data_IF_564392855065
#
_entry.id   IF_564392855065
#
_cell.length_a   1.000
_cell.length_b   1.000
_cell.length_c   1.000
_cell.angle_alpha   90.00
_cell.angle_beta   90.00
_cell.angle_gamma   90.00
#
_symmetry.space_group_name_H-M   'P 1'
#
loop_
_entity.id
_entity.type
_entity.pdbx_description
1 polymer ?
#
# COMPACT_ATOMS: atom_id res chain seq x y z
N UNK A 1 6.48 -13.55 -25.29
CA UNK A 1 7.89 -13.05 -25.01
C UNK A 1 8.08 -11.69 -24.79
N UNK A 2 7.92 -10.76 -25.68
CA UNK A 2 8.53 -9.32 -25.89
C UNK A 2 8.33 -8.37 -24.51
N UNK A 3 7.27 -8.64 -24.43
CA UNK A 3 6.46 -7.74 -23.09
C UNK A 3 7.44 -8.20 -21.70
N UNK A 4 7.31 -9.35 -21.50
CA UNK A 4 8.02 -10.25 -20.46
C UNK A 4 9.34 -10.18 -20.43
N UNK A 5 10.09 -9.41 -21.43
CA UNK A 5 11.85 -9.40 -21.20
C UNK A 5 12.16 -7.87 -21.01
N UNK A 6 11.09 -6.91 -21.56
CA UNK A 6 10.56 -5.52 -21.36
C UNK A 6 9.99 -5.32 -19.60
N UNK A 7 9.72 -6.50 -19.30
CA UNK A 7 9.26 -6.36 -17.96
C UNK A 7 10.43 -6.54 -17.02
N UNK A 8 11.16 -7.39 -17.44
CA UNK A 8 12.66 -7.73 -16.98
C UNK A 8 13.81 -6.95 -16.81
N UNK A 9 13.88 -5.74 -18.23
CA UNK A 9 14.25 -4.67 -18.10
C UNK A 9 13.96 -3.66 -17.02
N UNK A 10 12.85 -3.21 -17.09
CA UNK A 10 11.90 -2.08 -16.19
C UNK A 10 12.43 -2.43 -15.37
N UNK A 11 12.36 -3.87 -14.15
CA UNK A 11 12.62 -4.46 -12.88
C UNK A 11 14.15 -4.17 -12.67
N UNK A 12 15.00 -4.67 -13.54
CA UNK A 12 16.93 -4.19 -13.19
C UNK A 12 17.32 -2.57 -13.18
N UNK A 13 16.19 -1.93 -14.15
CA UNK A 13 16.29 -0.43 -14.49
C UNK A 13 15.98 0.28 -13.28
N UNK A 14 14.48 0.15 -12.47
CA UNK A 14 13.83 0.60 -11.42
C UNK A 14 15.03 -0.11 -10.03
N UNK A 15 15.45 -1.29 -9.51
CA UNK A 15 16.39 -1.67 -8.75
C UNK A 15 17.79 -1.10 -8.75
N UNK A 16 18.43 -1.08 -9.98
CA UNK A 16 19.82 -0.32 -9.89
C UNK A 16 19.34 1.34 -9.64
N UNK A 17 18.48 2.13 -10.26
CA UNK A 17 18.21 3.31 -10.42
C UNK A 17 17.71 3.26 -8.74
N UNK A 18 16.57 2.60 -7.81
CA UNK A 18 16.84 3.08 -6.44
C UNK A 18 17.64 2.56 -5.64
N UNK A 19 18.21 2.00 -6.07
CA UNK A 19 19.76 1.45 -5.29
C UNK A 19 20.73 2.29 -5.19
N UNK A 20 21.09 2.80 -6.46
CA UNK A 20 22.06 4.47 -6.41
C UNK A 20 21.20 5.18 -5.21
N UNK A 21 19.67 5.84 -5.96
CA UNK A 21 19.31 6.68 -4.81
C UNK A 21 19.43 6.57 -3.60
N UNK A 22 18.94 5.47 -3.29
CA UNK A 22 18.79 4.92 -1.38
C UNK A 22 19.81 4.90 -0.79
N UNK A 23 20.62 4.49 -1.53
CA UNK A 23 22.26 4.48 -0.89
C UNK A 23 23.24 5.81 -0.92
N UNK A 24 22.45 6.25 -1.81
CA UNK A 24 23.35 7.62 -2.14
C UNK A 24 24.41 8.00 -2.50
N UNK A 25 24.13 7.12 -3.89
CA UNK A 25 25.63 6.13 -4.93
C UNK A 25 26.65 5.56 -3.84
N UNK A 26 26.70 5.01 -2.73
CA UNK A 26 27.89 4.50 -2.38
C UNK A 26 27.31 2.98 -2.11
N UNK A 27 26.32 2.82 -3.12
CA UNK A 27 25.95 1.20 -3.05
C UNK A 27 26.03 -0.05 -1.70
N UNK A 28 26.17 0.62 -0.73
CA UNK A 28 26.00 -0.06 0.59
C UNK A 28 24.97 0.32 1.40
N UNK A 29 24.15 -0.14 1.79
CA UNK A 29 22.92 -0.19 2.68
C UNK A 29 22.96 0.92 3.66
N UNK A 30 22.39 1.70 4.16
CA UNK A 30 22.25 2.64 5.25
C UNK A 30 22.01 1.82 6.55
N UNK A 31 22.47 1.63 7.73
CA UNK A 31 21.59 1.64 9.20
C UNK A 31 20.43 2.77 8.85
N UNK A 32 19.07 1.99 9.13
CA UNK A 32 17.58 2.70 9.53
C UNK A 32 17.23 1.99 10.62
N UNK A 33 16.28 1.99 10.94
CA UNK A 33 15.57 1.71 12.28
C UNK A 33 14.62 0.38 11.64
N UNK A 34 15.07 -0.27 12.24
CA UNK A 34 14.62 -1.94 11.65
C UNK A 34 14.50 -2.49 13.21
N UNK A 35 12.82 -3.07 13.34
CA UNK A 35 12.53 -4.06 14.06
C UNK A 35 11.80 -5.23 13.19
N UNK A 36 12.28 -5.32 11.75
CA UNK A 36 11.38 -6.45 11.14
C UNK A 36 12.71 -7.52 11.30
N UNK A 37 13.96 -7.35 10.85
CA UNK A 37 14.82 -8.26 11.39
C UNK A 37 14.72 -8.91 13.16
N UNK A 38 14.56 -8.18 13.72
CA UNK A 38 14.00 -8.64 15.37
C UNK A 38 12.84 -9.89 15.43
N UNK A 39 12.10 -9.08 14.99
CA UNK A 39 10.61 -9.60 15.09
C UNK A 39 10.82 -10.98 13.99
N UNK A 40 11.58 -11.08 13.21
CA UNK A 40 11.65 -11.96 12.25
C UNK A 40 12.12 -12.93 13.57
N UNK A 41 13.31 -12.78 14.00
CA UNK A 41 14.56 -13.56 15.03
C UNK A 41 13.22 -14.18 16.33
N UNK A 42 12.54 -12.99 16.81
CA UNK A 42 11.65 -13.65 17.70
C UNK A 42 10.08 -14.59 17.30
N UNK A 43 10.04 -14.37 16.00
CA UNK A 43 8.96 -15.40 15.49
C UNK A 43 9.75 -16.64 14.97
N UNK A 44 10.80 -17.02 14.78
CA UNK A 44 11.45 -18.35 14.56
C UNK A 44 11.82 -19.18 16.21
N UNK A 45 11.74 -18.48 17.26
CA UNK A 45 11.64 -18.35 18.55
C UNK A 45 10.45 -18.63 18.95
N UNK A 46 9.00 -18.40 18.86
CA UNK A 46 7.75 -18.71 18.65
C UNK A 46 7.60 -17.38 19.97
N UNK A 47 8.25 -16.66 19.84
CA UNK A 47 7.58 -15.00 20.40
C UNK A 47 7.14 -14.25 19.34
N UNK A 48 6.26 -12.95 19.78
CA UNK A 48 6.17 -12.22 19.31
C UNK A 48 6.35 -10.91 19.78
N UNK A 49 7.20 -10.79 20.70
CA UNK A 49 7.65 -9.44 21.62
C UNK A 49 9.35 -9.29 20.96
N UNK A 50 9.77 -8.45 20.73
CA UNK A 50 11.56 -7.92 20.78
C UNK A 50 11.64 -8.32 22.27
N UNK A 51 12.66 -9.12 22.24
CA UNK A 51 13.78 -8.76 23.67
C UNK A 51 14.63 -7.74 23.50
N UNK A 52 14.68 -6.88 24.44
CA UNK A 52 16.11 -6.15 24.83
C UNK A 52 16.33 -5.31 23.37
N UNK A 53 15.17 -4.48 22.87
CA UNK A 53 15.62 -3.72 21.17
C UNK A 53 16.43 -2.71 21.57
N UNK A 54 17.07 -2.34 20.40
CA UNK A 54 18.46 -1.07 20.44
C UNK A 54 17.85 0.01 21.21
N UNK A 55 16.66 0.48 20.85
CA UNK A 55 15.70 1.36 20.44
C UNK A 55 14.39 1.26 20.94
N UNK A 56 13.64 1.80 21.87
CA UNK A 56 12.51 1.66 22.16
C UNK A 56 11.04 2.48 21.41
N UNK A 57 12.01 3.80 20.78
CA UNK A 57 10.91 4.02 19.72
C UNK A 57 10.17 3.99 18.68
N UNK A 58 8.84 4.35 18.63
CA UNK A 58 7.50 3.50 17.70
C UNK A 58 7.18 1.86 18.41
N UNK A 59 8.02 1.58 19.26
CA UNK A 59 7.01 0.26 20.35
C UNK A 59 6.52 0.51 21.07
N UNK A 60 5.44 -0.76 21.22
CA UNK A 60 4.48 -0.44 22.52
C UNK A 60 5.08 -1.74 23.42
N UNK A 61 4.80 -0.97 24.49
CA UNK A 61 5.14 -1.65 25.64
C UNK A 61 4.18 -1.89 26.51
N UNK A 62 3.94 -3.35 26.67
CA UNK A 62 2.68 -4.04 27.12
C UNK A 62 3.33 -5.24 28.19
N UNK A 63 2.67 -5.42 29.29
CA UNK A 63 2.72 -6.50 29.96
C UNK A 63 4.84 -7.39 30.30
N UNK A 64 5.33 -5.85 30.50
CA UNK A 64 6.93 -5.89 30.70
C UNK A 64 7.50 -6.17 29.30
N UNK A 65 7.06 -6.71 28.49
CA UNK A 65 7.44 -6.95 27.11
C UNK A 65 7.76 -5.59 25.68
N UNK A 66 7.98 -5.52 25.16
CA UNK A 66 8.22 -4.60 23.75
C UNK A 66 7.36 -5.41 22.41
N UNK A 67 6.90 -5.17 21.61
CA UNK A 67 6.04 -5.19 20.81
C UNK A 67 5.86 -4.17 19.29
N UNK A 68 6.35 -4.53 18.14
CA UNK A 68 6.31 -4.03 16.91
C UNK A 68 4.71 -3.33 16.86
N UNK A 69 4.69 -2.49 16.57
CA UNK A 69 3.18 -1.74 16.26
C UNK A 69 3.05 -1.55 15.19
N UNK A 70 3.64 -2.08 14.21
CA UNK A 70 3.61 -2.74 12.66
C UNK A 70 3.34 -3.92 12.02
N UNK A 71 2.95 -4.18 11.58
CA UNK A 71 2.83 -5.63 10.16
C UNK A 71 3.32 -6.62 10.39
N UNK A 72 3.89 -7.60 10.76
CA UNK A 72 4.47 -9.21 10.56
C UNK A 72 4.83 -9.16 9.52
N UNK A 73 4.03 -8.69 8.51
CA UNK A 73 4.18 -9.07 6.65
C UNK A 73 5.84 -9.36 6.65
N UNK A 74 6.23 -8.36 6.91
CA UNK A 74 7.86 -8.37 6.18
C UNK A 74 8.60 -9.26 7.02
N UNK A 75 8.34 -9.32 8.84
CA UNK A 75 9.19 -10.20 8.89
C UNK A 75 9.14 -11.83 8.75
N UNK A 76 7.56 -12.20 8.10
CA UNK A 76 7.80 -13.08 8.01
C UNK A 76 8.46 -13.50 6.79
N UNK A 77 8.74 -12.44 5.47
CA UNK A 77 9.71 -12.38 4.57
C UNK A 77 10.88 -12.80 5.02
N UNK A 78 11.50 -12.22 5.89
CA UNK A 78 12.67 -12.30 6.30
C UNK A 78 13.06 -13.85 7.32
N UNK A 79 12.25 -14.64 7.74
CA UNK A 79 12.29 -15.71 8.20
C UNK A 79 12.96 -16.53 7.06
N UNK A 80 12.99 -16.70 6.18
CA UNK A 80 13.45 -17.83 5.35
C UNK A 80 14.58 -17.78 4.98
N UNK A 81 15.02 -16.20 4.89
CA UNK A 81 15.69 -14.98 4.05
C UNK A 81 17.14 -15.37 5.27
N UNK A 82 16.93 -15.37 6.39
CA UNK A 82 17.52 -15.30 7.41
C UNK A 82 18.31 -16.58 8.13
N UNK A 83 17.23 -17.61 7.93
CA UNK A 83 17.84 -18.89 7.88
C UNK A 83 18.57 -19.64 6.75
N UNK A 84 18.47 -19.37 5.69
CA UNK A 84 19.51 -19.43 4.37
C UNK A 84 20.83 -18.80 4.72
N UNK A 85 20.79 -17.24 5.11
CA UNK A 85 21.89 -16.76 5.47
C UNK A 85 22.52 -16.63 6.67
N UNK A 86 22.15 -17.64 7.90
CA UNK A 86 22.54 -17.62 8.82
C UNK A 86 22.54 -15.68 9.80
N UNK A 87 22.58 -15.07 9.23
CA UNK A 87 22.25 -13.21 9.70
C UNK A 87 21.26 -12.89 9.37
N UNK A 88 21.21 -11.49 9.51
CA UNK A 88 20.33 -10.02 9.35
C UNK A 88 20.50 -9.87 7.49
N UNK A 89 18.91 -9.30 7.49
CA UNK A 89 18.92 -9.37 5.87
C UNK A 89 18.49 -7.53 5.83
N UNK A 90 19.34 -6.85 5.30
CA UNK A 90 19.33 -5.55 5.37
C UNK A 90 17.76 -5.54 4.62
N UNK A 91 17.07 -4.52 5.24
CA UNK A 91 15.73 -4.29 4.77
C UNK A 91 15.24 -3.86 3.89
N UNK A 92 16.22 -2.51 3.33
CA UNK A 92 16.62 -1.90 2.74
C UNK A 92 16.50 -2.71 1.23
N UNK A 93 16.73 -4.10 1.29
CA UNK A 93 16.72 -4.49 -0.52
C UNK A 93 15.65 -5.54 -0.49
N UNK A 94 14.94 -5.82 0.67
CA UNK A 94 13.79 -5.77 0.84
C UNK A 94 12.51 -4.63 -0.32
N UNK A 95 13.07 -2.93 0.58
CA UNK A 95 12.06 -2.19 -0.24
C UNK A 95 12.65 -2.02 -1.29
N UNK A 96 14.06 -2.03 -2.25
CA UNK A 96 13.40 -1.89 -3.29
C UNK A 96 12.91 -3.05 -4.05
N UNK A 97 13.66 -4.34 -3.79
CA UNK A 97 12.92 -5.39 -4.42
C UNK A 97 11.51 -5.38 -4.70
N UNK A 98 10.73 -4.93 -3.88
CA UNK A 98 9.58 -4.95 -3.97
C UNK A 98 8.81 -3.60 -4.13
N UNK A 99 9.52 -2.67 -4.72
CA UNK A 99 9.04 -1.22 -4.99
C UNK A 99 9.13 -1.56 -7.20
N UNK A 100 10.35 -1.95 -6.96
CA UNK A 100 11.22 -2.42 -8.23
C UNK A 100 9.53 -3.59 -8.66
N UNK A 101 9.32 -4.81 -8.12
CA UNK A 101 8.07 -5.27 -8.69
C UNK A 101 7.03 -4.68 -8.68
N UNK A 102 6.55 -3.46 -8.19
CA UNK A 102 5.28 -2.78 -8.05
C UNK A 102 5.53 -1.75 -9.54
N UNK A 103 6.56 -1.07 -9.94
CA UNK A 103 6.66 -0.90 -11.13
C UNK A 103 6.29 -1.41 -11.96
N UNK A 104 7.04 -2.81 -11.94
CA UNK A 104 6.66 -4.03 -13.14
C UNK A 104 5.16 -4.79 -13.09
N UNK A 105 4.47 -4.64 -12.36
CA UNK A 105 2.97 -5.03 -11.88
C UNK A 105 2.14 -3.41 -12.57
N UNK A 106 2.78 -2.57 -12.43
CA UNK A 106 2.06 -1.40 -13.47
C UNK A 106 1.91 -1.31 -13.87
N UNK A 107 3.25 -1.64 -15.00
CA UNK A 107 3.48 -2.23 -16.20
C UNK A 107 2.76 -2.48 -16.90
N UNK A 108 2.33 -3.87 -16.25
CA UNK A 108 1.31 -4.46 -16.62
C UNK A 108 0.10 -4.44 -16.71
N UNK A 109 -0.87 -3.68 -15.76
CA UNK A 109 -1.65 -2.95 -15.39
C UNK A 109 -2.27 -1.96 -16.16
N UNK A 110 -0.96 -1.13 -16.95
CA UNK A 110 -1.38 -0.36 -18.26
C UNK A 110 -1.14 -1.16 -19.46
N UNK A 111 -0.56 -2.14 -19.69
CA UNK A 111 -0.63 -2.76 -20.48
C UNK A 111 -2.01 -3.57 -20.83
N UNK A 112 -2.67 -4.06 -19.75
CA UNK A 112 -3.92 -4.44 -19.57
C UNK A 112 -4.95 -3.10 -19.67
N UNK A 113 -4.87 -2.31 -19.25
CA UNK A 113 -6.00 -0.97 -19.61
C UNK A 113 -6.10 -0.46 -20.73
N UNK A 114 -5.03 -1.06 -21.53
CA UNK A 114 -4.57 -0.47 -23.22
C UNK A 114 -5.28 -1.77 -23.76
N UNK A 115 -4.71 -2.89 -23.66
CA UNK A 115 -5.64 -4.00 -24.19
C UNK A 115 -7.01 -4.10 -23.85
N UNK A 116 -7.46 -3.81 -22.88
CA UNK A 116 -9.27 -4.35 -22.78
C UNK A 116 -10.30 -2.92 -22.81
N UNK A 117 -9.38 -1.55 -22.35
CA UNK A 117 -10.36 -0.48 -22.23
C UNK A 117 -10.28 0.69 -22.70
N UNK A 118 -8.84 0.45 -23.11
CA UNK A 118 -8.14 2.02 -23.93
C UNK A 118 -7.25 1.40 -25.30
N UNK A 119 -7.58 0.87 -26.59
CA UNK A 119 -7.03 0.33 -27.54
C UNK A 119 -5.86 1.33 -27.98
N UNK A 120 -6.72 2.71 -28.45
CA UNK A 120 -5.94 3.90 -28.66
C UNK A 120 -4.94 4.48 -27.96
N UNK A 121 -5.14 4.47 -27.32
CA UNK A 121 -3.40 4.46 -25.76
C UNK A 121 -2.44 3.81 -26.44
N UNK A 122 -1.69 4.85 -26.76
CA UNK A 122 -0.08 4.62 -27.52
C UNK A 122 0.82 3.77 -26.08
N UNK A 123 2.00 3.17 -26.67
CA UNK A 123 2.96 2.91 -25.53
C UNK A 123 3.54 4.01 -25.00
N UNK A 124 4.06 4.84 -26.31
CA UNK A 124 4.55 6.15 -25.12
C UNK A 124 3.89 7.03 -23.82
N UNK A 125 2.51 6.80 -24.03
CA UNK A 125 1.68 7.42 -22.57
C UNK A 125 1.54 6.37 -21.66
N UNK A 126 1.82 5.24 -21.81
CA UNK A 126 1.67 3.79 -21.14
C UNK A 126 3.52 4.12 -20.13
N UNK A 127 4.58 4.90 -21.14
CA UNK A 127 5.63 5.18 -21.06
C UNK A 127 5.83 6.36 -20.04
N UNK A 128 5.26 7.05 -20.55
CA UNK A 128 5.31 8.59 -19.18
C UNK A 128 4.31 7.85 -17.88
N UNK A 129 3.29 7.28 -17.88
CA UNK A 129 2.43 6.77 -16.96
C UNK A 129 3.47 6.20 -15.77
N UNK A 130 4.07 5.32 -16.32
CA UNK A 130 4.88 4.16 -15.79
C UNK A 130 6.37 5.02 -15.08
N UNK A 131 6.52 6.49 -15.92
CA UNK A 131 8.09 7.12 -15.21
C UNK A 131 7.08 7.99 -14.40
N UNK A 132 6.33 8.48 -14.49
CA UNK A 132 5.21 9.34 -13.29
C UNK A 132 5.01 8.17 -12.31
N UNK A 133 4.35 7.08 -12.27
CA UNK A 133 4.22 5.98 -10.73
C UNK A 133 6.03 5.86 -10.35
N UNK A 134 6.95 5.80 -11.16
CA UNK A 134 7.89 5.34 -10.39
C UNK A 134 8.97 6.38 -10.04
N UNK A 135 8.55 7.81 -10.27
CA UNK A 135 9.55 8.47 -9.90
C UNK A 135 8.72 10.41 -9.37
N UNK A 136 7.57 9.69 -9.73
CA UNK A 136 6.27 11.40 -9.54
C UNK A 136 5.43 10.73 -7.97
N UNK A 137 5.65 9.76 -7.88
CA UNK A 137 4.76 9.16 -6.33
C UNK A 137 5.54 8.83 -5.59
N UNK A 138 5.08 8.64 -4.14
CA UNK A 138 5.27 8.45 -3.14
C UNK A 138 6.27 7.06 -3.03
N UNK A 139 5.84 6.14 -3.76
CA UNK A 139 6.74 5.03 -4.70
C UNK A 139 8.12 5.25 -4.44
N UNK A 140 8.12 6.20 -4.93
CA UNK A 140 9.92 6.63 -5.08
C UNK A 140 10.40 7.20 -3.63
N UNK A 141 9.97 8.07 -2.66
CA UNK A 141 10.23 7.87 -1.78
C UNK A 141 10.42 7.20 -0.57
N UNK A 142 9.22 6.06 -0.96
CA UNK A 142 9.32 5.06 0.39
C UNK A 142 10.13 3.77 -0.42
N UNK A 143 10.21 3.76 -1.38
CA UNK A 143 10.88 2.85 -2.43
C UNK A 143 12.40 2.76 -2.22
N UNK A 144 12.80 3.81 -1.97
CA UNK A 144 14.49 4.14 -1.85
C UNK A 144 15.10 4.14 -0.27
N UNK A 145 14.31 3.99 0.61
CA UNK A 145 14.36 3.82 2.03
C UNK A 145 13.65 2.70 2.74
N UNK A 146 14.77 2.30 3.77
CA UNK A 146 14.61 0.82 4.13
C UNK A 146 13.78 0.73 5.93
N UNK A 147 13.93 1.60 6.45
CA UNK A 147 13.16 1.88 7.63
C UNK A 147 11.80 1.50 7.83
N UNK A 148 12.06 0.97 8.91
CA UNK A 148 11.02 -0.03 9.33
C UNK A 148 9.41 -0.01 8.97
N UNK A 149 8.89 2.02 8.47
CA UNK A 149 7.59 1.95 8.15
C UNK A 149 7.36 1.93 6.39
N UNK A 150 8.77 2.31 5.84
CA UNK A 150 8.59 2.10 4.37
C UNK A 150 9.06 0.99 4.02
N UNK A 151 9.52 -0.12 4.72
CA UNK A 151 9.50 -1.67 4.47
C UNK A 151 8.16 -2.21 4.15
N UNK A 152 7.70 -2.27 5.17
CA UNK A 152 6.59 -2.17 5.58
C UNK A 152 5.06 -1.84 4.37
N UNK A 153 5.35 -0.59 4.19
CA UNK A 153 4.27 0.07 3.66
C UNK A 153 4.58 -0.57 1.78
N UNK A 154 5.73 -1.16 1.28
CA UNK A 154 6.13 -1.27 0.04
C UNK A 154 5.44 -2.43 0.22
N UNK A 155 5.87 -3.09 0.69
CA UNK A 155 5.37 -4.76 0.59
C UNK A 155 4.00 -4.90 0.62
N UNK A 156 3.26 -3.97 1.67
CA UNK A 156 1.65 -3.82 1.96
C UNK A 156 1.27 -3.57 0.50
N UNK A 157 2.36 -2.42 0.40
CA UNK A 157 1.25 -2.06 -1.12
C UNK A 157 1.68 -2.98 -2.72
N UNK A 158 2.68 -3.60 -2.63
CA UNK A 158 2.84 -4.42 -3.29
C UNK A 158 1.75 -5.71 -3.40
N UNK A 159 1.20 -6.25 -2.67
CA UNK A 159 0.31 -7.14 -2.30
C UNK A 159 -0.96 -6.72 -3.13
N UNK A 160 -1.29 -5.30 -2.20
CA UNK A 160 -2.31 -4.05 -2.75
C UNK A 160 -2.37 -4.24 -4.69
N UNK A 161 -1.20 -3.74 -5.19
CA UNK A 161 -1.15 -3.75 -6.50
C UNK A 161 -1.14 -4.82 -7.45
N UNK A 162 -0.90 -6.04 -6.43
CA UNK A 162 -0.84 -7.64 -7.40
C UNK A 162 -2.52 -8.12 -7.41
N UNK A 163 -3.24 -7.41 -6.45
CA UNK A 163 -4.56 -7.75 -5.93
C UNK A 163 -5.60 -7.07 -6.79
N UNK A 164 -4.89 -5.85 -7.53
CA UNK A 164 -5.76 -4.77 -8.37
C UNK A 164 -5.67 -5.52 -9.22
N UNK A 165 -4.40 -5.61 -9.90
CA UNK A 165 -4.03 -6.40 -11.44
C UNK A 165 -5.10 -7.76 -11.39
N UNK A 166 -4.54 -8.35 -10.56
CA UNK A 166 -5.38 -9.31 -10.96
C UNK A 166 -6.99 -8.86 -11.26
N UNK A 167 -7.53 -8.08 -10.06
CA UNK A 167 -9.11 -7.84 -10.50
C UNK A 167 -9.56 -6.62 -11.63
N UNK A 168 -8.52 -5.99 -12.30
CA UNK A 168 -8.78 -5.20 -13.15
C UNK A 168 -8.51 -5.78 -14.39
N UNK A 169 -10.01 -5.98 -14.84
CA UNK A 169 -10.02 -6.66 -16.39
C UNK A 169 -11.97 -6.69 -16.86
N UNK A 170 -11.43 -6.93 -17.95
CA UNK A 170 -13.00 -6.81 -18.62
C UNK A 170 -13.74 -7.64 -18.48
N UNK A 171 -12.93 -9.13 -18.60
CA UNK A 171 -13.94 -9.89 -18.48
C UNK A 171 -13.57 -11.27 -17.06
N UNK A 172 -14.36 -11.03 -16.33
CA UNK A 172 -13.51 -11.97 -15.06
C UNK A 172 -14.65 -13.41 -14.88
N UNK A 173 -13.70 -14.43 -14.24
CA UNK A 173 -14.26 -15.60 -13.60
C UNK A 173 -13.87 -15.52 -12.37
N UNK A 174 -14.65 -16.45 -11.50
CA UNK A 174 -14.76 -16.63 -10.51
C UNK A 174 -13.26 -16.70 -9.78
N UNK A 175 -12.47 -17.53 -10.06
CA UNK A 175 -10.71 -17.25 -9.44
C UNK A 175 -10.58 -15.96 -9.63
N UNK A 176 -10.70 -14.84 -10.33
CA UNK A 176 -9.73 -13.62 -10.25
C UNK A 176 -10.53 -12.74 -8.93
N UNK A 177 -11.73 -13.46 -9.02
CA UNK A 177 -12.16 -12.34 -7.05
C UNK A 177 -11.28 -12.94 -6.15
N UNK A 178 -11.12 -14.79 -6.27
CA UNK A 178 -10.61 -15.26 -5.16
C UNK A 178 -9.40 -15.20 -4.80
N UNK A 179 -8.48 -15.13 -6.19
CA UNK A 179 -7.19 -14.83 -5.85
C UNK A 179 -6.54 -13.08 -5.56
N UNK A 180 -7.89 -12.03 -6.37
CA UNK A 180 -7.16 -10.45 -5.72
C UNK A 180 -8.01 -10.66 -4.44
N UNK A 181 -8.63 -11.10 -4.07
CA UNK A 181 -8.96 -11.06 -2.63
C UNK A 181 -7.88 -11.23 -1.04
N UNK A 182 -7.64 -12.99 -1.69
CA UNK A 182 -6.16 -13.27 -1.01
C UNK A 182 -5.07 -12.50 -0.97
N UNK A 183 -4.54 -11.80 -1.98
CA UNK A 183 -3.78 -10.68 -1.66
C UNK A 183 -4.00 -9.30 -1.38
N UNK A 184 -5.36 -8.99 -1.18
CA UNK A 184 -5.68 -7.83 -1.23
C UNK A 184 -6.05 -8.13 0.70
N UNK A 185 -6.31 -9.47 0.92
CA UNK A 185 -6.98 -9.72 2.38
C UNK A 185 -5.40 -9.78 3.44
N UNK A 186 -4.35 -10.59 2.55
CA UNK A 186 -2.99 -10.50 3.40
C UNK A 186 -2.44 -9.38 3.56
N UNK A 187 -3.14 -8.19 3.06
CA UNK A 187 -2.53 -6.53 3.49
C UNK A 187 -2.37 -6.23 5.17
N UNK A 188 -3.67 -7.05 5.56
CA UNK A 188 -4.38 -7.06 6.89
C UNK A 188 -2.86 -7.08 8.09
N UNK A 189 -1.56 -8.40 7.80
CA UNK A 189 -0.71 -8.57 7.96
C UNK A 189 0.01 -7.61 8.05
N UNK A 190 0.21 -6.80 7.12
CA UNK A 190 1.09 -5.28 6.86
C UNK A 190 0.78 -4.19 7.21
N UNK A 191 -0.37 -3.43 6.64
CA UNK A 191 -1.17 -1.93 7.32
C UNK A 191 -2.78 -2.22 7.14
N UNK A 192 -3.35 -2.68 8.26
CA UNK A 192 -4.91 -2.10 8.79
C UNK A 192 -4.91 -1.12 7.93
N UNK A 193 -4.69 -0.40 7.44
CA UNK A 193 -5.16 0.72 6.58
C UNK A 193 -5.39 0.29 5.04
N UNK A 194 -5.52 -0.76 4.61
CA UNK A 194 -5.26 -1.31 3.58
C UNK A 194 -6.43 -1.99 3.45
N UNK A 195 -7.43 -2.50 4.56
CA UNK A 195 -8.63 -3.37 4.64
C UNK A 195 -9.63 -2.93 3.65
N UNK A 196 -9.66 -1.58 3.24
CA UNK A 196 -10.68 -1.75 3.17
C UNK A 196 -10.82 -1.68 1.61
N UNK A 197 -9.52 -2.27 0.81
CA UNK A 197 -9.08 -2.54 -0.18
C UNK A 197 -9.80 -3.48 -0.58
N UNK A 198 -9.36 -4.95 0.22
CA UNK A 198 -10.49 -6.28 0.36
C UNK A 198 -11.73 -6.04 -0.04
N UNK A 199 -12.56 -5.09 0.27
CA UNK A 199 -13.84 -4.68 -0.21
C UNK A 199 -13.86 -4.92 -1.65
N UNK A 200 -13.01 -4.46 -2.70
CA UNK A 200 -12.88 -4.40 -3.72
C UNK A 200 -13.03 -5.66 -4.75
N UNK A 201 -13.08 -6.89 -4.60
CA UNK A 201 -13.16 -7.92 -4.92
C UNK A 201 -14.80 -8.04 -4.64
N UNK A 202 -15.36 -8.17 -4.02
CA UNK A 202 -16.62 -8.42 -3.22
C UNK A 202 -17.53 -7.83 -3.64
N UNK A 203 -17.37 -6.46 -3.69
CA UNK A 203 -17.77 -5.35 -4.58
C UNK A 203 -18.25 -5.60 -6.14
N UNK A 204 -17.17 -5.70 -6.47
CA UNK A 204 -16.87 -6.11 -8.23
C UNK A 204 -17.53 -7.55 -8.19
N UNK A 205 -17.96 -8.42 -7.29
CA UNK A 205 -18.60 -9.69 -7.43
C UNK A 205 -19.99 -9.53 -7.43
N UNK A 206 -20.29 -8.87 -7.14
CA UNK A 206 -21.56 -8.88 -6.49
C UNK A 206 -22.29 -7.69 -7.48
N UNK A 207 -21.71 -6.31 -8.09
CA UNK A 207 -21.90 -5.71 -9.13
C UNK A 207 -21.62 -6.65 -10.64
N UNK A 208 -20.82 -7.88 -10.44
CA UNK A 208 -21.20 -8.16 -11.97
C UNK A 208 -22.52 -8.76 -12.45
N UNK A 209 -22.69 -8.51 -13.70
CA UNK A 209 -24.04 -8.91 -14.07
C UNK A 209 -24.31 -10.31 -14.29
N UNK A 210 -23.30 -11.19 -15.00
CA UNK A 210 -23.31 -12.51 -15.12
C UNK A 210 -23.77 -13.63 -13.36
N UNK A 211 -23.05 -12.44 -12.26
CA UNK A 211 -23.82 -13.05 -10.79
C UNK A 211 -25.10 -12.75 -10.60
N UNK A 212 -25.75 -11.76 -10.93
CA UNK A 212 -26.67 -11.14 -10.81
C UNK A 212 -27.88 -11.87 -11.74
N UNK A 213 -27.40 -12.45 -13.13
CA UNK A 213 -28.06 -13.46 -13.58
C UNK A 213 -28.13 -14.86 -12.86
N UNK A 214 -27.19 -15.18 -11.93
CA UNK A 214 -27.34 -16.56 -11.37
C UNK A 214 -27.92 -16.52 -9.93
N UNK A 215 -28.55 -15.04 -9.90
CA UNK A 215 -29.43 -14.93 -8.46
C UNK A 215 -30.87 -14.82 -8.94
N UNK A 216 -31.27 -14.56 -10.12
CA UNK A 216 -32.43 -14.60 -10.85
C UNK A 216 -33.24 -15.76 -11.11
N UNK A 217 -32.16 -16.60 -11.56
CA UNK A 217 -32.96 -18.27 -12.08
C UNK A 217 -32.43 -18.99 -10.75
N UNK A 218 -33.48 -19.59 -10.41
CA UNK A 218 -33.57 -21.04 -9.98
C UNK A 218 -32.50 -21.66 -8.75
N UNK A 219 -32.98 -22.85 -8.01
CA UNK A 219 -32.73 -23.09 -6.60
C UNK A 219 -31.28 -24.09 -6.84
N UNK A 220 -30.83 -24.36 -8.08
CA UNK A 220 -29.40 -24.87 -8.29
C UNK A 220 -28.49 -23.85 -8.47
N UNK A 221 -28.62 -22.33 -8.90
CA UNK A 221 -27.80 -21.81 -8.88
C UNK A 221 -27.71 -20.19 -7.73
N UNK A 222 -28.57 -20.78 -6.88
CA UNK A 222 -28.67 -19.97 -6.00
C UNK A 222 -27.47 -20.76 -5.08
N UNK A 223 -27.74 -22.13 -4.94
CA UNK A 223 -26.88 -22.78 -4.24
C UNK A 223 -24.96 -22.36 -4.83
N UNK A 224 -24.84 -22.40 -6.24
CA UNK A 224 -23.31 -22.11 -6.24
C UNK A 224 -23.17 -20.60 -5.96
N UNK A 225 -23.77 -19.68 -6.26
CA UNK A 225 -23.76 -18.21 -5.74
C UNK A 225 -23.32 -18.22 -4.32
N UNK A 226 -23.97 -18.84 -3.00
CA UNK A 226 -24.09 -18.93 -1.89
C UNK A 226 -22.24 -19.87 -1.58
N UNK A 227 -22.05 -20.96 -2.39
CA UNK A 227 -20.63 -21.35 -2.46
C UNK A 227 -20.12 -20.58 -2.77
N UNK A 228 -19.98 -19.43 -3.95
CA UNK A 228 -18.68 -18.57 -4.07
C UNK A 228 -18.60 -17.43 -3.12
N UNK A 229 -19.84 -16.84 -2.80
CA UNK A 229 -20.05 -15.34 -1.42
C UNK A 229 -18.86 -16.38 -0.69
N UNK A 230 -19.04 -17.73 -0.01
CA UNK A 230 -18.16 -18.46 1.06
C UNK A 230 -17.00 -18.43 0.79
N UNK A 231 -16.70 -19.01 -0.36
CA UNK A 231 -15.22 -18.86 -1.10
C UNK A 231 -14.57 -17.50 -0.91
N UNK A 232 -14.91 -17.12 -1.10
CA UNK A 232 -14.67 -15.10 -1.64
C UNK A 232 -14.48 -14.63 -0.04
N UNK A 233 -15.30 -15.08 1.29
CA UNK A 233 -15.35 -14.53 2.43
C UNK A 233 -13.95 -15.29 3.14
N UNK A 234 -14.32 -16.54 2.93
CA UNK A 234 -12.62 -17.60 3.37
C UNK A 234 -11.92 -16.50 3.39
N UNK A 235 -10.72 -15.92 2.38
CA UNK A 235 -9.70 -15.57 2.64
C UNK A 235 -9.24 -14.06 3.50
N UNK A 236 -10.60 -13.58 3.52
CA UNK A 236 -10.79 -12.51 3.89
C UNK A 236 -11.17 -12.67 5.66
N UNK A 237 -11.75 -13.10 6.00
CA UNK A 237 -11.78 -13.64 7.58
C UNK A 237 -10.80 -14.58 7.85
N UNK A 238 -10.26 -15.42 6.87
CA UNK A 238 -8.97 -15.85 7.73
C UNK A 238 -8.03 -14.75 7.98
N UNK A 239 -7.50 -14.23 6.76
CA UNK A 239 -6.62 -12.85 7.44
C UNK A 239 -6.81 -11.64 8.86
N UNK A 240 -8.09 -11.17 8.56
CA UNK A 240 -9.19 -10.89 9.74
C UNK A 240 -9.20 -11.35 10.68
N UNK A 241 -9.32 -12.49 11.02
CA UNK A 241 -8.84 -13.15 12.30
C UNK A 241 -7.80 -13.30 12.82
N UNK A 242 -6.68 -14.00 12.07
CA UNK A 242 -5.18 -13.76 12.41
C UNK A 242 -4.67 -12.39 12.90
N UNK A 243 -5.31 -11.54 12.13
CA UNK A 243 -4.72 -9.88 12.30
C UNK A 243 -5.96 -9.43 13.96
N UNK A 244 -6.98 -10.23 14.38
CA UNK A 244 -7.28 -9.78 15.48
C UNK A 244 -6.56 -10.86 16.43
N UNK A 245 -6.79 -11.81 16.41
CA UNK A 245 -5.75 -13.17 17.48
C UNK A 245 -4.24 -12.29 17.66
N UNK A 246 -3.98 -12.30 16.02
CA UNK A 246 -2.18 -11.22 16.66
C UNK A 246 -2.10 -10.18 17.53
N UNK A 247 -3.28 -9.59 17.87
CA UNK A 247 -3.33 -8.00 18.34
C UNK A 247 -4.19 -8.73 20.28
N UNK A 248 -4.75 -9.97 19.69
CA UNK A 248 -5.48 -10.49 21.44
C UNK A 248 -3.85 -11.14 22.30
N UNK A 249 -3.39 -12.08 21.63
CA UNK A 249 -1.79 -12.18 22.23
C UNK A 249 -1.05 -11.35 22.46
N UNK A 250 -0.73 -10.47 21.82
CA UNK A 250 -0.21 -9.41 22.04
C UNK A 250 -0.35 -8.24 23.50
N UNK A 251 -1.69 -8.01 23.46
CA UNK A 251 -2.36 -6.99 23.97
C UNK A 251 -3.67 -7.61 25.06
N UNK A 252 -3.82 -8.39 24.75
CA UNK A 252 -5.27 -8.97 25.58
C UNK A 252 -6.20 -8.28 24.79
N UNK A 253 -6.43 -8.05 23.81
CA UNK A 253 -7.37 -7.06 23.58
C UNK A 253 -7.45 -7.11 22.03
N UNK A 254 -8.20 -7.55 20.95
CA UNK A 254 -8.18 -8.03 19.79
C UNK A 254 -8.18 -6.69 18.72
N UNK A 255 -8.75 -6.05 19.65
CA UNK A 255 -8.84 -4.69 18.66
C UNK A 255 -7.48 -3.25 19.29
N UNK A 256 -6.73 -3.99 20.07
CA UNK A 256 -5.69 -2.86 20.36
C UNK A 256 -4.81 -2.97 19.55
N UNK A 257 -4.58 -1.88 18.31
CA UNK A 257 -3.05 -2.02 17.97
C UNK A 257 -1.52 -2.03 18.22
N UNK A 258 -1.35 -1.19 19.50
CA UNK A 258 -0.22 -0.87 20.31
C UNK A 258 -0.07 0.63 20.37
N UNK A 259 -1.28 1.38 20.14
CA UNK A 259 -1.28 2.51 19.55
C UNK A 259 -1.25 3.64 21.24
N UNK A 260 -1.97 2.27 22.15
CA UNK A 260 -1.99 3.01 23.39
C UNK A 260 -0.49 3.06 24.53
N UNK A 261 -0.18 1.63 23.71
CA UNK A 261 1.17 1.82 24.47
C UNK A 261 2.53 1.99 23.98
N UNK A 262 2.65 3.14 22.84
CA UNK A 262 3.67 3.23 21.92
C UNK A 262 4.43 3.91 22.83
N UNK A 263 5.64 3.86 22.62
CA UNK A 263 6.51 4.64 23.39
C UNK A 263 7.25 5.41 21.70
N UNK A 264 6.74 7.23 21.93
CA UNK A 264 6.83 7.79 20.74
C UNK A 264 7.26 9.55 21.23
N UNK A 265 7.38 10.37 20.46
CA UNK A 265 7.69 11.48 20.75
C UNK A 265 6.61 12.09 21.70
N UNK A 266 6.94 13.00 22.77
CA UNK A 266 5.68 13.76 23.53
C UNK A 266 4.79 14.60 22.81
N UNK A 267 5.43 15.11 21.42
CA UNK A 267 4.16 15.90 20.47
C UNK A 267 3.55 15.04 20.03
N UNK A 268 3.75 14.22 19.74
CA UNK A 268 2.69 12.69 19.37
C UNK A 268 1.83 12.21 20.52
N UNK A 269 2.41 11.88 21.49
CA UNK A 269 1.75 11.29 22.88
C UNK A 269 0.65 12.24 23.10
N UNK A 270 1.07 13.53 23.35
CA UNK A 270 0.21 14.71 23.98
C UNK A 270 -0.95 14.66 22.51
N UNK A 271 -0.93 14.68 21.35
CA UNK A 271 -1.86 14.66 20.54
C UNK A 271 -3.07 13.34 20.38
N UNK A 272 -2.00 12.30 20.73
CA UNK A 272 -2.96 10.91 20.80
C UNK A 272 -3.94 11.02 21.77
N UNK A 273 -3.14 11.40 23.25
CA UNK A 273 -4.46 11.20 24.24
C UNK A 273 -4.87 11.93 24.23
N UNK A 274 -5.09 13.58 23.48
CA UNK A 274 -5.93 14.27 23.38
C UNK A 274 -7.22 14.08 22.61
N UNK A 275 -6.95 13.38 21.37
CA UNK A 275 -7.95 13.15 20.42
C UNK A 275 -8.19 11.59 20.06
N UNK A 276 -7.23 10.88 20.62
CA UNK A 276 -7.43 9.33 20.29
C UNK A 276 -6.41 9.31 18.82
N UNK A 277 -6.23 8.04 18.74
CA UNK A 277 -5.51 7.43 17.76
C UNK A 277 -5.95 7.68 16.26
N UNK A 278 -7.20 7.29 16.61
CA UNK A 278 -8.11 8.01 15.28
C UNK A 278 -9.19 8.93 15.46
N UNK A 279 -8.61 9.91 14.81
CA UNK A 279 -9.74 11.71 14.76
C UNK A 279 -10.03 11.62 13.61
N UNK A 280 -11.43 11.64 13.39
CA UNK A 280 -11.88 12.94 12.51
C UNK A 280 -11.36 14.20 12.36
N UNK A 281 -11.06 14.92 13.08
CA UNK A 281 -10.24 16.05 13.24
C UNK A 281 -9.06 16.34 12.42
N UNK A 282 -8.20 14.92 12.07
CA UNK A 282 -7.04 15.07 11.02
C UNK A 282 -7.50 14.66 9.88
N UNK A 283 -8.95 14.30 9.26
CA UNK A 283 -9.36 14.30 8.35
C UNK A 283 -8.42 15.54 6.95
N UNK A 284 -9.25 17.05 7.15
CA UNK A 284 -8.74 17.96 6.71
C UNK A 284 -7.33 18.32 6.54
N UNK A 285 -6.54 18.11 7.44
CA UNK A 285 -5.56 18.04 7.62
C UNK A 285 -4.32 17.00 6.54
N UNK A 286 -4.77 15.98 6.71
CA UNK A 286 -4.53 14.77 5.89
C UNK A 286 -4.80 15.27 4.45
N UNK A 287 -6.42 15.11 4.18
CA UNK A 287 -6.83 15.72 2.39
C UNK A 287 -5.98 16.98 2.42
N UNK A 288 -5.58 17.69 3.15
CA UNK A 288 -4.20 18.82 2.36
C UNK A 288 -3.42 18.34 2.75
N UNK A 289 -2.14 17.66 3.36
CA UNK A 289 -1.19 16.96 2.92
C UNK A 289 -1.28 15.96 1.61
N UNK A 290 -2.21 15.70 1.34
CA UNK A 290 -2.34 14.73 0.34
C UNK A 290 -2.79 15.20 -1.52
N UNK A 291 -3.69 16.56 -1.04
CA UNK A 291 -3.46 17.27 -1.76
C UNK A 291 -3.37 18.73 -2.74
N UNK A 292 -2.53 19.15 -1.48
CA UNK A 292 -2.16 20.49 -1.81
C UNK A 292 -0.76 20.63 -1.32
N UNK A 293 -0.47 20.02 -0.41
CA UNK A 293 1.19 20.18 0.28
C UNK A 293 2.22 20.09 -0.81
N UNK A 294 3.05 21.26 -1.36
CA UNK A 294 3.96 21.68 -2.09
C UNK A 294 5.56 21.27 -1.44
N UNK A 295 6.09 20.62 -1.89
CA UNK A 295 7.46 20.22 -1.12
C UNK A 295 8.44 21.93 -1.47
N UNK A 296 9.07 22.24 -0.26
CA UNK A 296 9.89 23.75 -0.45
C UNK A 296 10.99 23.30 -0.78
N UNK A 297 11.09 24.25 -1.71
CA UNK A 297 12.62 24.69 -2.58
C UNK A 297 12.87 25.78 -1.24
N UNK A 298 14.77 24.79 -0.95
CA UNK A 298 15.71 25.68 -0.87
C UNK A 298 16.53 26.12 -1.62
N UNK A 299 17.02 27.70 -1.76
CA UNK A 299 18.18 27.71 -2.75
C UNK A 299 19.44 28.32 -1.96
N UNK A 300 19.70 28.05 -1.21
CA UNK A 300 20.57 29.37 -0.15
C UNK A 300 22.45 28.18 -0.42
N UNK A 301 21.84 27.42 -0.99
CA UNK A 301 23.68 26.37 -0.85
C UNK A 301 23.52 25.74 -2.18
N UNK A 302 22.33 24.94 -2.72
CA UNK A 302 21.80 24.18 -3.32
C UNK A 302 20.42 23.92 -3.64
N UNK A 303 20.49 24.04 -4.76
CA UNK A 303 18.66 23.25 -5.56
C UNK A 303 18.22 21.86 -4.44
N UNK A 304 17.43 22.45 -3.30
CA UNK A 304 16.83 21.58 -2.75
C UNK A 304 15.45 21.68 -2.14
N UNK A 305 15.12 20.01 -2.61
CA UNK A 305 13.80 19.79 -3.11
C UNK A 305 13.61 19.50 -1.56
N UNK A 306 13.06 20.03 -0.18
CA UNK A 306 12.46 19.04 0.68
C UNK A 306 11.23 18.73 0.83
N UNK A 307 11.07 17.35 0.70
CA UNK A 307 9.36 17.04 0.88
C UNK A 307 9.08 16.93 2.29
N UNK A 308 7.90 17.00 2.60
CA UNK A 308 7.25 16.99 3.69
C UNK A 308 7.24 15.89 4.28
N UNK A 309 7.49 15.32 5.55
CA UNK A 309 7.48 14.33 6.40
C UNK A 309 5.92 13.03 6.60
N UNK A 310 4.92 14.43 6.62
CA UNK A 310 3.69 14.75 6.52
C UNK A 310 2.59 14.15 5.96
N UNK A 311 3.27 14.62 4.86
CA UNK A 311 2.73 14.06 3.15
C UNK A 311 3.30 15.23 2.21
N UNK A 312 2.81 14.79 1.18
CA UNK A 312 3.12 15.41 -0.11
C UNK A 312 1.87 15.19 -1.13
N UNK A 313 1.50 16.37 -2.19
CA UNK A 313 0.64 16.24 -2.67
C UNK A 313 0.63 15.50 -4.26
N UNK A 314 -0.45 14.87 -3.94
CA UNK A 314 -0.38 13.62 -5.04
C UNK A 314 -0.33 14.69 -6.80
N UNK A 315 -1.05 15.27 -6.83
CA UNK A 315 -0.92 16.63 -7.64
C UNK A 315 0.12 17.27 -8.41
N UNK A 316 0.25 17.57 -6.87
CA UNK A 316 1.90 18.30 -6.99
C UNK A 316 2.92 17.26 -7.97
N UNK A 317 3.18 16.34 -7.23
CA UNK A 317 4.32 15.23 -7.74
C UNK A 317 3.96 14.60 -9.02
N UNK A 318 2.44 14.47 -9.34
CA UNK A 318 2.29 13.83 -10.29
C UNK A 318 1.25 14.54 -11.37
N UNK A 319 1.46 15.67 -12.17
CA UNK A 319 0.50 16.94 -12.41
C UNK A 319 -0.53 16.13 -13.30
N UNK A 320 -0.44 15.00 -14.17
CA UNK A 320 -1.08 14.43 -14.80
C UNK A 320 -2.16 13.20 -14.08
N UNK A 321 -2.55 13.21 -12.52
CA UNK A 321 -3.25 13.06 -12.19
C UNK A 321 -4.56 14.04 -11.84
N UNK A 322 -4.30 15.74 -11.61
CA UNK A 322 -4.80 16.77 -11.74
C UNK A 322 -5.68 16.98 -13.44
N UNK A 323 -4.84 16.52 -14.41
CA UNK A 323 -5.13 16.89 -15.71
C UNK A 323 -6.29 15.61 -15.94
N UNK A 324 -6.21 14.35 -15.29
CA UNK A 324 -7.40 13.71 -15.60
C UNK A 324 -8.71 13.69 -14.45
N UNK A 325 -8.46 13.85 -13.12
CA UNK A 325 -9.39 14.62 -12.80
C UNK A 325 -10.07 15.72 -13.14
N UNK A 326 -9.23 16.72 -13.55
CA UNK A 326 -10.30 17.71 -14.12
C UNK A 326 -10.69 17.24 -15.23
N UNK A 327 -10.80 16.50 -16.15
CA UNK A 327 -10.96 16.06 -17.41
C UNK A 327 -12.49 15.35 -17.03
N UNK A 328 -12.72 14.47 -16.08
CA UNK A 328 -13.45 13.89 -15.46
C UNK A 328 -14.98 13.91 -15.98
N UNK A 329 -16.06 13.24 -15.92
CA UNK A 329 -17.04 13.48 -16.18
C UNK A 329 -18.48 14.37 -15.68
N UNK A 330 -17.57 14.20 -14.16
CA UNK A 330 -17.98 15.21 -12.94
C UNK A 330 -18.07 17.00 -13.14
N UNK A 331 -16.75 16.72 -13.53
CA UNK A 331 -16.08 18.14 -13.90
C UNK A 331 -16.52 18.95 -14.99
N UNK A 332 -17.00 17.86 -16.63
CA UNK A 332 -17.81 18.51 -17.58
C UNK A 332 -19.05 18.97 -16.99
N UNK A 333 -19.91 18.38 -16.03
CA UNK A 333 -21.51 18.86 -16.06
C UNK A 333 -21.45 20.11 -14.94
N UNK A 334 -20.52 20.27 -14.06
CA UNK A 334 -20.01 21.69 -13.57
C UNK A 334 -19.96 22.71 -14.63
N UNK A 335 -19.22 22.42 -15.88
CA UNK A 335 -19.53 22.86 -17.17
C UNK A 335 -20.99 23.57 -18.11
N UNK A 336 -21.92 22.98 -17.33
CA UNK A 336 -23.28 23.61 -17.43
C UNK A 336 -23.87 24.10 -16.37
N UNK A 337 -23.42 24.39 -15.40
CA UNK A 337 -23.44 25.44 -14.33
C UNK A 337 -23.12 27.22 -15.02
N UNK A 338 -24.21 27.37 -15.94
CA UNK A 338 -24.76 28.99 -15.61
C UNK A 338 -24.39 29.90 -14.79
N UNK A 339 -23.37 30.65 -14.24
CA UNK A 339 -23.51 31.37 -13.54
C UNK A 339 -24.07 32.81 -13.53
N UNK A 340 -25.35 33.43 -13.56
CA UNK A 340 -25.95 34.45 -14.32
C UNK A 340 -25.74 35.38 -12.73
N UNK A 341 -24.83 36.00 -12.51
CA UNK A 341 -24.75 36.82 -11.88
C UNK A 341 -26.29 37.79 -11.73
N UNK A 342 -26.29 38.13 -12.54
CA UNK A 342 -27.36 39.33 -12.89
C UNK A 342 -28.78 38.35 -13.29
N UNK A 343 -29.45 37.70 -12.04
CA UNK A 343 -31.06 37.49 -12.17
C UNK A 343 -31.37 38.93 -12.45
N UNK A 344 -31.54 39.92 -13.06
CA UNK A 344 -32.68 41.12 -13.38
C UNK A 344 -34.14 40.04 -12.85
N UNK A 345 -35.22 39.74 -11.98
CA UNK A 345 -36.49 39.65 -11.66
C UNK A 345 -37.08 40.59 -12.40
#
# INVERSE_FOLDING_TARGET
>A
MKHFLFSIIIFFIAFFVYFAVGTQYKFSPKWVLDYHNLLSQSLINFRLDIPNPPTTYDLAYFGGKWYATWGILPALILIPLQYIRGQFIPTFYLSILFSSMNIVFMYFLLLRIKREFLPQMSYFRIYIFLLLFAFGTTQFYIGTLGSVWHVDQIITSFLGMVGIYIIFRKKRKFIHYLTSIIFLSAAFLGRPTNALLSLLPITLYLCDPSVRTMLTFASKTSAVFARQVILLCLPFLFFLSTFFLFNYIRFNNPLEYGFNYIDETKHLQDLREKNGPFSIKNVPKNLWYMLLEIPSLNFEEKIDLHSSLKGNSIFFLTPPLLAIFLASPAMRRRKKIVYNPLFLG
#
